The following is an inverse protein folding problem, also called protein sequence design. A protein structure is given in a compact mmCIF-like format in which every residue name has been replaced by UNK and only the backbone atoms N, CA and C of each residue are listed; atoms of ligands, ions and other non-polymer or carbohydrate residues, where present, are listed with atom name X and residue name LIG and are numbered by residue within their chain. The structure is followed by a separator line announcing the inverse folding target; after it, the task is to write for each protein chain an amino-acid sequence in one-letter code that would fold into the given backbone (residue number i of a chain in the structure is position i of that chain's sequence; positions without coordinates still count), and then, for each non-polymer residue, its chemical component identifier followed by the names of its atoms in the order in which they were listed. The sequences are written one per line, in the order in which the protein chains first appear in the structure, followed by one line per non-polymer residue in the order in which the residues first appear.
data_IF_158812477881
#
_entry.id   IF_158812477881
#
_cell.length_a   1.000
_cell.length_b   1.000
_cell.length_c   1.000
_cell.angle_alpha   90.00
_cell.angle_beta   90.00
_cell.angle_gamma   90.00
#
_symmetry.space_group_name_H-M   'P 1'
#
loop_
_entity.id
_entity.type
_entity.pdbx_description
1 polymer ?
#
# COMPACT_ATOMS: atom_id res chain seq x y z
N UNK A 1 0.80 -13.35 12.15
CA UNK A 1 0.99 -12.63 10.67
C UNK A 1 1.73 -11.27 10.87
N UNK A 2 2.32 -10.48 11.68
CA UNK A 2 2.79 -9.67 12.13
C UNK A 2 1.76 -8.25 10.63
N UNK A 3 2.09 -8.36 9.68
CA UNK A 3 1.95 -7.26 9.08
C UNK A 3 0.51 -7.12 8.62
N UNK A 4 -0.29 -8.15 8.58
CA UNK A 4 -2.02 -8.45 8.32
C UNK A 4 -2.58 -8.22 9.75
N UNK A 5 -2.51 -8.91 11.28
CA UNK A 5 -2.90 -8.96 12.33
C UNK A 5 -3.24 -7.63 12.54
N UNK A 6 -1.62 -6.32 12.71
CA UNK A 6 -1.36 -5.33 13.42
C UNK A 6 -2.61 -4.36 11.69
N UNK A 7 -2.55 -4.46 10.88
CA UNK A 7 -3.55 -3.95 9.90
C UNK A 7 -4.92 -4.16 10.54
N UNK A 8 -5.50 -5.45 10.66
CA UNK A 8 -6.99 -5.43 10.95
C UNK A 8 -6.80 -5.10 12.45
N UNK A 9 -6.08 -5.70 13.72
CA UNK A 9 -6.34 -5.00 15.20
C UNK A 9 -6.62 -3.20 14.68
N UNK A 10 -5.93 -2.58 14.21
CA UNK A 10 -5.91 -1.20 13.90
C UNK A 10 -6.69 -0.62 13.63
N UNK A 11 -7.64 -1.26 12.13
CA UNK A 11 -8.91 -1.29 11.65
C UNK A 11 -10.32 -1.33 12.74
N UNK A 12 -9.90 -2.36 13.54
CA UNK A 12 -10.66 -3.10 14.24
C UNK A 12 -10.68 -1.83 15.50
N UNK A 13 -10.04 -1.17 16.11
CA UNK A 13 -9.63 -0.10 17.15
C UNK A 13 -10.61 1.18 16.60
N UNK A 14 -10.43 1.50 15.33
CA UNK A 14 -10.83 2.99 14.52
C UNK A 14 -12.33 3.25 14.19
N UNK A 15 -12.40 1.85 13.37
CA UNK A 15 -13.67 1.54 12.57
C UNK A 15 -15.25 2.29 13.32
N UNK A 16 -15.39 1.79 15.06
CA UNK A 16 -16.16 2.08 15.00
C UNK A 16 -16.19 3.84 15.79
N UNK A 17 -15.12 4.37 15.89
CA UNK A 17 -14.81 5.94 15.95
C UNK A 17 -15.86 6.12 14.77
N UNK A 18 -15.04 5.70 13.51
CA UNK A 18 -15.82 6.40 12.17
C UNK A 18 -16.94 6.15 11.95
N UNK A 19 -17.36 5.00 12.25
CA UNK A 19 -18.83 4.73 11.73
C UNK A 19 -19.59 5.93 13.06
N UNK A 20 -19.57 6.25 14.49
CA UNK A 20 -20.07 6.86 14.75
C UNK A 20 -19.95 8.11 14.56
N UNK A 21 -19.37 9.03 13.90
CA UNK A 21 -18.70 10.46 13.02
C UNK A 21 -19.21 10.04 11.85
N UNK A 22 -19.86 9.02 11.13
CA UNK A 22 -20.39 8.81 10.07
C UNK A 22 -19.46 9.63 8.94
N UNK A 23 -17.91 9.66 9.18
CA UNK A 23 -16.97 10.12 7.93
C UNK A 23 -15.61 9.35 8.55
N UNK A 24 -14.92 9.06 7.56
CA UNK A 24 -13.55 8.85 7.72
C UNK A 24 -12.81 8.47 6.57
N UNK A 25 -11.42 7.85 6.31
CA UNK A 25 -10.62 7.54 5.27
C UNK A 25 -9.28 7.13 5.75
N UNK A 26 -9.97 5.87 5.36
CA UNK A 26 -8.46 4.42 5.63
C UNK A 26 -7.49 4.49 4.29
N UNK A 27 -6.13 4.28 4.43
CA UNK A 27 -5.36 4.23 3.15
C UNK A 27 -4.57 2.94 3.94
N UNK A 28 -4.88 1.72 3.69
CA UNK A 28 -3.84 0.40 3.95
C UNK A 28 -2.68 0.51 3.35
N UNK A 29 -1.81 0.07 3.67
CA UNK A 29 -0.24 -0.15 3.04
C UNK A 29 -0.37 -1.73 2.52
N UNK A 30 -0.06 -1.78 1.86
CA UNK A 30 -0.47 -3.28 0.99
C UNK A 30 1.07 -3.28 0.37
N UNK A 31 1.26 -3.98 -1.20
CA UNK A 31 2.66 -4.29 -1.71
C UNK A 31 2.22 -5.02 -3.18
N UNK A 32 3.04 -4.92 -4.11
CA UNK A 32 2.80 -5.44 -5.35
C UNK A 32 3.07 -7.45 -5.18
N UNK A 33 3.80 -7.54 -3.69
CA UNK A 33 3.87 -8.68 -3.24
C UNK A 33 2.70 -9.27 -3.22
N UNK A 34 1.62 -8.84 -2.44
CA UNK A 34 0.24 -9.54 -2.46
C UNK A 34 -0.81 -9.48 -3.63
N UNK A 35 0.04 -9.17 -5.15
CA UNK A 35 -0.44 -9.66 -6.27
C UNK A 35 0.35 -10.50 -6.91
N UNK A 36 1.44 -11.38 -6.35
CA UNK A 36 2.33 -12.01 -6.60
C UNK A 36 3.08 -11.92 -7.99
N UNK A 37 3.54 -10.51 -7.72
CA UNK A 37 4.74 -9.32 -8.46
C UNK A 37 5.90 -9.19 -8.08
N UNK A 38 6.30 -10.39 -6.60
CA UNK A 38 7.83 -9.90 -6.40
C UNK A 38 8.46 -11.39 -6.20
N UNK A 39 9.40 -11.73 -6.76
CA UNK A 39 10.03 -12.85 -6.78
C UNK A 39 11.06 -13.20 -5.61
N UNK A 40 11.30 -11.97 -4.71
CA UNK A 40 12.15 -11.73 -3.59
C UNK A 40 11.66 -11.85 -2.46
N UNK A 41 10.04 -11.84 -2.20
CA UNK A 41 9.16 -11.82 -0.95
C UNK A 41 8.87 -13.07 -0.54
N UNK A 42 8.74 -13.38 0.83
CA UNK A 42 8.58 -14.32 1.36
C UNK A 42 7.03 -14.50 1.13
N UNK A 43 6.61 -15.81 1.05
CA UNK A 43 5.23 -16.54 0.68
C UNK A 43 4.52 -15.90 1.95
N UNK A 44 4.72 -16.01 3.19
CA UNK A 44 4.17 -14.99 4.25
C UNK A 44 3.94 -13.56 4.13
N UNK A 45 4.60 -13.04 3.94
CA UNK A 45 4.74 -11.75 3.09
C UNK A 45 3.83 -11.51 2.33
N UNK A 46 3.78 -12.23 1.44
CA UNK A 46 2.91 -11.81 -0.10
C UNK A 46 1.59 -12.39 0.75
N UNK A 47 1.27 -13.80 1.04
CA UNK A 47 -0.27 -13.75 2.14
C UNK A 47 -0.88 -12.98 2.30
N UNK A 48 0.15 -12.01 3.36
CA UNK A 48 -0.23 -10.88 4.69
C UNK A 48 -0.36 -9.59 3.89
N UNK A 49 0.28 -9.42 2.45
CA UNK A 49 -0.07 -8.21 1.62
C UNK A 49 -1.29 -8.49 0.83
N UNK A 50 -1.70 -9.65 0.01
CA UNK A 50 -2.74 -10.06 -0.47
C UNK A 50 -3.90 -9.61 0.48
N UNK A 51 -3.57 -10.51 1.75
CA UNK A 51 -5.30 -10.57 2.83
C UNK A 51 -5.48 -8.70 2.61
N UNK A 52 -4.08 -7.92 2.96
CA UNK A 52 -4.47 -6.68 3.29
C UNK A 52 -5.29 -6.18 1.86
N UNK A 53 -5.02 -6.40 0.55
CA UNK A 53 -5.83 -6.03 -0.57
C UNK A 53 -7.17 -6.37 -0.24
N UNK A 54 -7.61 -7.78 0.33
CA UNK A 54 -9.09 -8.07 -0.06
C UNK A 54 -9.92 -7.61 1.32
N UNK A 55 -9.07 -7.51 2.38
CA UNK A 55 -9.90 -6.20 3.34
C UNK A 55 -9.91 -5.00 2.69
N UNK A 56 -9.06 -4.38 2.36
CA UNK A 56 -9.34 -3.34 1.79
C UNK A 56 -10.81 -3.17 1.24
N UNK A 57 -10.51 -4.21 0.16
CA UNK A 57 -12.25 -4.55 -0.98
C UNK A 57 -13.64 -4.42 -0.10
N UNK A 58 -12.87 -5.65 0.99
CA UNK A 58 -14.62 -5.81 1.66
C UNK A 58 -14.92 -4.48 2.63
N UNK A 59 -13.76 -3.92 3.51
CA UNK A 59 -14.18 -2.90 4.26
C UNK A 59 -15.08 -1.92 3.71
N UNK A 60 -14.71 -1.38 2.21
CA UNK A 60 -14.87 -0.35 1.40
C UNK A 60 -16.66 -0.87 1.31
N UNK A 61 -17.23 -1.99 0.80
CA UNK A 61 -18.17 -2.04 0.75
C UNK A 61 -18.94 -1.95 2.25
N UNK A 62 -18.49 -2.56 3.30
CA UNK A 62 -18.94 -2.55 4.30
C UNK A 62 -19.41 -1.09 5.52
N UNK A 63 -18.38 -0.62 4.89
CA UNK A 63 -18.01 1.02 6.08
C UNK A 63 -18.63 2.18 4.70
N UNK A 64 -18.63 1.94 3.38
CA UNK A 64 -19.25 3.05 2.57
C UNK A 64 -20.78 3.81 3.08
N UNK A 65 -22.17 2.78 3.58
CA UNK A 65 -22.95 3.50 4.19
C UNK A 65 -22.64 4.60 5.39
N UNK A 66 -21.77 4.36 5.63
CA UNK A 66 -21.32 5.22 7.11
C UNK A 66 -20.33 6.23 6.55
N UNK A 67 -20.38 6.72 4.92
CA UNK A 67 -19.23 7.42 4.61
C UNK A 67 -17.58 7.31 4.73
N UNK A 68 -17.60 6.34 4.64
CA UNK A 68 -15.53 5.61 5.30
C UNK A 68 -15.29 5.41 4.14
N UNK A 69 -14.58 5.49 3.12
CA UNK A 69 -13.65 5.59 2.39
C UNK A 69 -12.43 4.77 2.63
N UNK A 70 -12.52 3.35 2.13
CA UNK A 70 -11.06 2.88 2.22
C UNK A 70 -10.74 2.19 0.99
N UNK A 71 -9.11 2.68 0.95
CA UNK A 71 -8.61 2.21 -0.20
C UNK A 71 -7.27 1.64 0.34
N UNK A 72 -6.32 1.63 -0.62
CA UNK A 72 -4.74 0.80 -0.41
C UNK A 72 -4.33 1.31 -1.28
N UNK A 73 -2.72 1.70 -1.12
CA UNK A 73 -1.93 1.45 -1.73
C UNK A 73 -0.56 0.40 -1.86
N UNK A 74 -0.28 -0.33 -3.45
CA UNK A 74 1.02 -1.32 -3.22
C UNK A 74 1.83 -0.94 -4.12
N UNK A 75 3.04 -0.28 -3.25
CA UNK A 75 4.30 0.06 -3.45
C UNK A 75 4.87 -1.03 -4.48
N UNK A 76 6.24 -0.94 -5.12
CA UNK A 76 7.03 -1.50 -5.61
C UNK A 76 8.34 -1.59 -4.42
N UNK A 77 9.33 -1.43 -4.76
CA UNK A 77 10.87 -1.21 -3.75
C UNK A 77 10.89 0.25 -3.69
N UNK A 78 10.62 0.59 -2.99
CA UNK A 78 10.77 1.98 -2.52
C UNK A 78 11.98 3.02 -1.46
N UNK A 79 12.32 3.41 -1.53
CA UNK A 79 13.92 4.08 -1.00
C UNK A 79 13.21 5.16 0.06
N UNK A 80 13.46 4.12 1.12
CA UNK A 80 12.70 4.56 2.87
C UNK A 80 14.17 5.03 3.54
N UNK A 81 14.71 5.58 4.37
CA UNK A 81 15.31 5.40 5.60
C UNK A 81 16.27 4.09 5.58
N UNK A 82 15.49 2.87 5.95
CA UNK A 82 16.08 1.68 5.93
C UNK A 82 16.10 1.24 4.74
N UNK A 83 15.38 1.54 3.77
CA UNK A 83 16.04 0.32 2.84
C UNK A 83 17.18 1.18 1.88
N UNK A 84 17.16 2.46 1.82
CA UNK A 84 18.16 2.86 1.54
C UNK A 84 20.18 2.72 1.33
N UNK A 85 19.87 2.01 2.68
CA UNK A 85 21.81 1.32 2.65
C UNK A 85 21.70 -0.16 2.29
N UNK A 86 20.80 -0.91 2.82
CA UNK A 86 20.34 -2.03 1.85
C UNK A 86 21.07 -1.51 0.30
N UNK A 87 20.25 -0.70 -0.63
CA UNK A 87 20.06 -0.07 -1.82
C UNK A 87 21.54 -0.12 -2.07
N UNK A 88 22.06 0.89 -1.27
CA UNK A 88 23.19 1.44 -1.63
C UNK A 88 24.47 0.12 -1.46
N UNK A 89 24.47 -0.92 -0.74
CA UNK A 89 25.48 -2.09 -0.79
C UNK A 89 25.07 -2.84 -2.03
N UNK A 90 24.08 -2.86 -2.73
CA UNK A 90 23.74 -3.95 -4.04
C UNK A 90 25.03 -3.44 -5.09
N UNK A 91 25.15 -4.29 -5.99
CA UNK A 91 25.97 -3.96 -7.19
C UNK A 91 25.23 -3.20 -7.70
N UNK A 92 26.63 -2.63 -8.94
CA UNK A 92 25.76 -1.48 -10.10
C UNK A 92 24.90 -2.26 -10.92
N UNK A 93 25.53 -3.49 -10.89
CA UNK A 93 24.25 -4.52 -12.47
C UNK A 93 23.30 -4.27 -11.46
N UNK A 94 23.08 -5.28 -10.20
CA UNK A 94 21.76 -5.40 -9.43
C UNK A 94 20.92 -4.06 -9.38
N UNK A 95 21.53 -2.89 -9.41
CA UNK A 95 20.51 -1.64 -8.72
C UNK A 95 20.52 -1.15 -10.58
N UNK A 96 21.07 -0.98 -11.92
CA UNK A 96 20.74 -1.17 -13.03
C UNK A 96 19.36 -1.85 -13.39
N UNK A 97 19.70 -3.71 -13.22
CA UNK A 97 18.36 -3.75 -13.35
C UNK A 97 17.40 -3.67 -13.11
N UNK A 98 17.06 -3.47 -11.65
CA UNK A 98 15.94 -3.29 -11.21
C UNK A 98 15.14 -1.25 -11.68
N UNK A 99 16.26 -0.70 -12.16
CA UNK A 99 16.10 0.76 -12.56
C UNK A 99 15.67 0.06 -14.06
N UNK A 100 15.96 -0.48 -15.21
CA UNK A 100 15.73 -0.80 -16.36
C UNK A 100 14.27 -1.51 -16.41
N UNK A 101 14.12 -2.21 -15.22
CA UNK A 101 12.68 -3.21 -15.42
C UNK A 101 11.86 -2.59 -15.16
N UNK A 102 11.76 -1.14 -14.21
CA UNK A 102 11.20 0.12 -14.16
C UNK A 102 10.37 0.86 -15.19
N UNK A 103 9.45 0.89 -15.62
CA UNK A 103 9.25 1.38 -16.82
C UNK A 103 9.32 3.33 -16.55
N UNK A 104 9.55 3.73 -15.31
CA UNK A 104 9.87 5.08 -15.56
C UNK A 104 11.64 5.33 -15.03
N UNK A 105 12.31 4.15 -15.23
CA UNK A 105 13.68 4.24 -15.22
C UNK A 105 13.82 4.70 -13.75
N UNK A 106 13.43 4.61 -12.78
CA UNK A 106 13.92 4.63 -11.43
C UNK A 106 13.14 4.01 -10.42
N UNK A 107 14.18 3.83 -9.40
CA UNK A 107 13.19 3.40 -8.04
C UNK A 107 12.68 4.46 -7.60
N UNK A 108 11.69 3.88 -6.38
CA UNK A 108 10.82 4.81 -6.11
C UNK A 108 10.83 5.42 -4.64
N UNK A 109 11.13 6.81 -4.47
CA UNK A 109 11.40 7.60 -2.99
C UNK A 109 10.17 7.36 -2.46
N UNK A 110 10.02 7.69 -0.95
CA UNK A 110 9.09 7.54 -0.13
C UNK A 110 8.35 8.65 -0.86
N UNK A 111 8.62 9.62 -1.33
CA UNK A 111 7.27 11.07 -1.70
C UNK A 111 7.08 10.61 -2.28
N UNK A 112 6.75 9.49 -3.57
CA UNK A 112 5.90 9.04 -4.29
C UNK A 112 4.90 8.12 -3.47
N UNK A 113 4.87 7.53 -2.70
CA UNK A 113 4.34 6.43 -1.91
C UNK A 113 3.25 8.09 -1.24
N UNK A 114 3.75 8.70 -0.43
CA UNK A 114 2.94 9.74 0.40
C UNK A 114 2.16 10.65 -0.40
N UNK A 115 2.59 11.29 -1.71
CA UNK A 115 1.52 11.87 -2.43
C UNK A 115 0.21 11.18 -2.79
N UNK A 116 0.34 10.01 -3.07
CA UNK A 116 -0.43 8.86 -3.51
C UNK A 116 -1.57 8.99 -1.93
N UNK A 117 -1.03 8.70 -1.10
CA UNK A 117 -1.76 8.61 0.04
C UNK A 117 -2.52 10.06 1.02
N UNK A 118 -1.89 11.32 0.42
CA UNK A 118 -2.40 12.20 0.91
C UNK A 118 -3.68 12.81 -0.05
N UNK A 119 -3.20 12.13 -1.26
CA UNK A 119 -4.80 12.30 -2.49
C UNK A 119 -5.85 11.28 -1.83
N UNK A 120 -5.69 10.10 -1.52
CA UNK A 120 -6.67 9.39 -1.15
C UNK A 120 -7.23 9.79 0.58
N UNK A 121 -6.64 10.33 1.49
CA UNK A 121 -6.74 11.13 2.51
C UNK A 121 -7.83 12.34 1.82
N UNK A 122 -7.05 13.03 1.58
CA UNK A 122 -7.70 13.88 1.10
C UNK A 122 -9.50 14.08 0.42
N UNK A 123 -10.32 15.19 0.54
CA UNK A 123 -11.48 15.50 -0.12
C UNK A 123 -11.29 15.29 -1.72
N UNK A 124 -10.34 15.21 -2.50
CA UNK A 124 -10.30 15.27 -3.62
C UNK A 124 -10.30 13.56 -3.70
N UNK A 125 -10.68 12.46 -3.42
CA UNK A 125 -10.86 10.97 -3.20
C UNK A 125 -12.12 10.96 -2.58
N UNK A 126 -13.03 11.75 -2.55
CA UNK A 126 -14.12 11.57 -1.93
C UNK A 126 -15.27 10.09 -2.47
N UNK A 127 -14.89 10.52 -3.92
CA UNK A 127 -15.56 9.33 -4.32
C UNK A 127 -14.31 7.72 -4.85
N UNK A 128 -13.77 8.22 -4.20
CA UNK A 128 -12.79 7.04 -4.51
C UNK A 128 -13.16 5.89 -3.02
N UNK A 129 -13.19 5.03 -3.54
CA UNK A 129 -13.31 3.73 -2.64
C UNK A 129 -13.24 2.45 -2.91
N UNK A 130 -12.80 1.36 -2.49
CA UNK A 130 -12.38 0.14 -2.54
C UNK A 130 -10.80 -0.33 -3.14
N UNK A 131 -10.19 0.59 -3.94
CA UNK A 131 -9.38 0.08 -5.11
C UNK A 131 -7.69 0.22 -4.03
N UNK A 132 -7.22 -0.38 -4.48
CA UNK A 132 -5.64 -1.05 -4.84
C UNK A 132 -5.11 0.00 -5.63
N UNK A 133 -4.30 0.50 -5.77
CA UNK A 133 -3.57 2.04 -6.21
C UNK A 133 -1.99 1.25 -6.35
N UNK A 134 -1.40 0.93 -7.62
CA UNK A 134 -0.27 0.52 -7.21
C UNK A 134 0.94 1.55 -8.29
N UNK A 135 1.77 1.87 -6.99
CA UNK A 135 2.06 2.99 -6.94
C UNK A 135 3.54 2.68 -7.43
N UNK A 136 4.15 1.93 -8.56
CA UNK A 136 5.07 1.14 -8.83
C UNK A 136 6.12 1.81 -9.97
N UNK A 137 5.72 2.97 -10.44
CA UNK A 137 6.34 3.37 -12.07
C UNK A 137 6.07 2.27 -12.84
N UNK A 138 5.04 1.62 -13.42
CA UNK A 138 4.92 1.15 -14.33
C UNK A 138 4.87 -0.66 -14.25
N UNK A 139 5.35 -0.71 -13.47
CA UNK A 139 5.70 -2.90 -12.89
C UNK A 139 4.53 -3.30 -12.82
#
# INVERSE_FOLDING_TARGET
MRNLDGTFLFLHAVVPVMKAQKSGKIVNLASIAGRGLSSSSSVAYCTAKGGIIALTRKLSIELGEFNINVNAIAPSLTLTERIRPHWNQRSPEARSAEIERTPLKRVAEAADQAKVICFLASSDADFVTGLTIDVTGGL
#
